data_IF_964347227890
#
_entry.id   IF_964347227890
#
_cell.length_a   1.000
_cell.length_b   1.000
_cell.length_c   1.000
_cell.angle_alpha   90.00
_cell.angle_beta   90.00
_cell.angle_gamma   90.00
#
_symmetry.space_group_name_H-M   'P 1'
#
loop_
_entity.id
_entity.type
_entity.pdbx_description
1 polymer ?
#
# COMPACT_ATOMS: atom_id res chain seq x y z
N UNK A 1 0.99 -19.32 -9.46
CA UNK A 1 1.25 -20.64 -10.20
C UNK A 1 0.33 -21.61 -10.32
N UNK A 2 0.05 -23.06 -10.27
CA UNK A 2 -1.61 -23.57 -10.23
C UNK A 2 -0.76 -25.26 -10.02
N UNK A 3 0.48 -25.17 -9.87
CA UNK A 3 1.18 -26.10 -9.01
C UNK A 3 2.12 -26.12 -7.76
N UNK A 4 2.28 -24.99 -7.35
CA UNK A 4 2.96 -23.98 -5.87
C UNK A 4 2.17 -24.65 -4.30
N UNK A 5 2.14 -25.33 -3.78
CA UNK A 5 2.05 -25.36 -2.65
C UNK A 5 1.62 -24.22 -1.91
N UNK A 6 1.52 -24.69 -0.62
CA UNK A 6 1.61 -23.26 0.60
C UNK A 6 2.75 -22.83 -0.09
N UNK A 7 3.84 -23.87 0.24
CA UNK A 7 5.48 -23.02 0.21
C UNK A 7 5.69 -22.55 -0.66
N UNK A 8 4.92 -22.09 -1.61
CA UNK A 8 5.20 -20.74 -2.61
C UNK A 8 4.73 -19.96 -2.77
N UNK A 9 3.86 -19.58 -1.63
CA UNK A 9 3.26 -18.29 -1.24
C UNK A 9 3.94 -17.04 -0.76
N UNK A 10 3.84 -16.03 -1.21
CA UNK A 10 4.66 -14.57 -0.73
C UNK A 10 6.14 -15.10 -0.90
N UNK A 11 6.56 -15.49 -2.05
CA UNK A 11 8.08 -16.10 -1.76
C UNK A 11 9.02 -14.83 -2.65
N UNK A 12 9.84 -14.60 -2.47
CA UNK A 12 10.76 -13.50 -3.53
C UNK A 12 11.93 -14.18 -3.86
N UNK A 13 12.57 -13.73 -4.85
CA UNK A 13 13.72 -14.25 -5.44
C UNK A 13 14.23 -12.79 -6.38
N UNK A 14 15.10 -12.58 -5.95
CA UNK A 14 16.19 -11.66 -6.57
C UNK A 14 18.02 -11.19 -6.68
N UNK A 15 18.34 -10.37 -7.52
CA UNK A 15 19.33 -10.29 -7.57
C UNK A 15 20.13 -9.01 -7.83
N UNK A 16 21.63 -8.87 -6.79
CA UNK A 16 21.54 -7.42 -7.11
C UNK A 16 23.21 -7.63 -8.15
N UNK A 17 23.19 -6.97 -8.76
CA UNK A 17 24.20 -7.08 -10.03
C UNK A 17 25.23 -5.50 -10.34
N UNK A 18 25.98 -5.77 -10.56
CA UNK A 18 26.82 -4.42 -11.51
C UNK A 18 27.14 -4.56 -12.77
N UNK A 19 26.48 -4.25 -13.39
CA UNK A 19 26.52 -4.75 -14.55
C UNK A 19 25.76 -5.82 -15.73
N UNK A 20 26.50 -6.68 -15.95
CA UNK A 20 26.37 -7.86 -16.17
C UNK A 20 26.76 -9.06 -14.55
N UNK A 21 27.40 -8.27 -13.80
CA UNK A 21 27.93 -9.37 -12.90
C UNK A 21 26.76 -9.74 -11.48
N UNK A 22 27.05 -10.83 -11.31
CA UNK A 22 25.98 -10.96 -9.99
C UNK A 22 26.56 -10.64 -9.02
N UNK A 23 26.29 -9.78 -8.04
CA UNK A 23 27.29 -9.55 -6.64
C UNK A 23 26.72 -10.90 -6.01
N UNK A 24 25.55 -10.33 -5.36
CA UNK A 24 24.47 -11.35 -4.40
C UNK A 24 23.47 -11.61 -5.07
N UNK A 25 22.52 -12.69 -4.09
CA UNK A 25 21.26 -13.21 -4.57
C UNK A 25 20.37 -13.21 -3.33
N UNK A 26 19.13 -12.74 -3.66
CA UNK A 26 17.86 -12.93 -2.24
C UNK A 26 17.04 -13.49 -2.49
N UNK A 27 16.48 -14.70 -1.42
CA UNK A 27 15.52 -15.64 -1.52
C UNK A 27 15.03 -16.10 -0.44
N UNK A 28 13.71 -15.99 -0.66
CA UNK A 28 12.68 -16.20 0.67
C UNK A 28 11.31 -15.67 0.72
N UNK A 29 10.96 -15.22 1.94
CA UNK A 29 9.14 -14.74 1.93
C UNK A 29 9.42 -13.19 2.35
N UNK A 30 8.67 -12.35 1.58
CA UNK A 30 8.74 -11.26 1.79
C UNK A 30 7.30 -10.77 3.19
N UNK A 31 6.58 -11.72 3.30
CA UNK A 31 6.09 -11.66 4.66
C UNK A 31 6.78 -12.63 6.01
N UNK A 32 7.53 -13.07 5.44
CA UNK A 32 8.79 -14.20 6.75
C UNK A 32 10.02 -13.82 6.65
N UNK A 33 11.12 -14.53 6.32
CA UNK A 33 12.21 -14.13 6.53
C UNK A 33 13.44 -14.31 5.06
N UNK A 34 14.13 -13.52 4.77
CA UNK A 34 15.18 -13.76 3.67
C UNK A 34 16.12 -13.55 3.76
N UNK A 35 16.61 -14.09 3.34
CA UNK A 35 18.04 -14.47 2.97
C UNK A 35 19.02 -13.81 1.74
N UNK A 36 20.23 -13.45 2.29
CA UNK A 36 20.94 -13.11 0.77
C UNK A 36 22.30 -13.85 1.27
N UNK A 37 23.06 -14.05 -0.37
CA UNK A 37 23.89 -14.84 -0.44
C UNK A 37 25.09 -14.15 -1.38
N UNK A 38 26.31 -13.71 -0.73
CA UNK A 38 27.33 -13.10 -1.37
C UNK A 38 27.65 -13.83 -2.49
N UNK A 39 27.83 -14.04 -3.52
CA UNK A 39 28.05 -14.75 -4.65
C UNK A 39 29.83 -15.02 -4.80
N UNK A 40 30.14 -13.75 -4.39
CA UNK A 40 32.30 -13.89 -4.25
C UNK A 40 32.57 -14.54 -2.93
N UNK A 41 32.01 -14.75 -2.19
CA UNK A 41 32.12 -15.26 -0.72
C UNK A 41 31.46 -16.64 -0.49
N UNK A 42 30.45 -16.60 -0.98
CA UNK A 42 29.68 -17.93 -0.67
C UNK A 42 28.79 -17.79 0.58
N UNK A 43 29.22 -16.42 1.24
CA UNK A 43 28.46 -16.34 2.44
C UNK A 43 27.23 -16.14 2.61
N UNK A 44 26.20 -16.87 3.13
CA UNK A 44 24.79 -16.57 3.16
C UNK A 44 24.28 -15.74 4.89
N UNK A 45 23.69 -14.66 4.93
CA UNK A 45 22.86 -14.37 5.78
C UNK A 45 21.53 -13.64 6.24
N UNK A 46 21.05 -13.49 7.12
CA UNK A 46 19.38 -12.77 6.88
C UNK A 46 19.67 -11.25 6.37
N UNK A 47 19.22 -11.03 5.57
CA UNK A 47 18.73 -9.85 4.80
C UNK A 47 17.68 -9.37 5.53
N UNK A 48 16.26 -10.09 5.55
CA UNK A 48 15.29 -9.46 5.93
C UNK A 48 14.49 -10.35 6.93
N UNK A 49 14.16 -10.26 7.85
CA UNK A 49 13.21 -10.76 9.08
C UNK A 49 12.09 -10.10 10.10
N UNK A 50 11.11 -10.20 9.58
CA UNK A 50 9.75 -9.12 9.99
C UNK A 50 9.39 -10.20 11.28
N UNK A 51 10.37 -10.23 12.24
CA UNK A 51 9.61 -10.93 13.44
C UNK A 51 8.97 -9.74 14.60
N UNK A 52 8.22 -10.33 15.25
CA UNK A 52 6.76 -9.46 15.94
C UNK A 52 7.82 -8.40 16.86
N UNK A 53 9.12 -8.81 17.12
CA UNK A 53 10.04 -7.38 17.76
C UNK A 53 10.03 -6.47 17.17
N UNK A 54 11.01 -6.96 15.80
CA UNK A 54 11.32 -5.75 14.38
C UNK A 54 9.71 -5.06 14.47
N UNK A 55 8.69 -5.68 14.07
CA UNK A 55 7.14 -5.07 13.70
C UNK A 55 6.82 -4.54 15.20
N UNK A 56 7.26 -4.68 16.26
CA UNK A 56 7.04 -3.61 17.71
C UNK A 56 8.24 -2.19 17.43
N UNK A 57 9.21 -2.84 16.89
CA UNK A 57 10.08 -1.33 17.04
C UNK A 57 9.73 -0.13 15.68
N UNK A 58 8.98 -0.72 14.52
CA UNK A 58 8.41 -0.09 13.70
C UNK A 58 7.86 1.60 14.05
N UNK A 59 8.68 2.78 13.49
CA UNK A 59 8.07 4.22 13.72
C UNK A 59 6.50 3.95 13.49
N UNK A 60 6.16 4.56 14.12
CA UNK A 60 4.52 4.50 14.54
C UNK A 60 3.95 6.11 13.42
N UNK A 61 3.06 5.51 12.30
CA UNK A 61 2.86 6.67 11.72
C UNK A 61 1.82 7.96 12.48
N UNK A 62 2.62 8.94 12.42
CA UNK A 62 1.66 10.31 13.01
C UNK A 62 0.60 10.46 11.81
N UNK A 63 -0.36 10.49 12.05
CA UNK A 63 -1.39 10.90 11.37
C UNK A 63 -2.33 12.42 11.79
N UNK A 64 -2.44 13.26 11.01
CA UNK A 64 -3.33 14.69 11.07
C UNK A 64 -4.60 14.02 11.87
N UNK A 65 -4.60 14.74 12.74
CA UNK A 65 -5.68 14.64 13.57
C UNK A 65 -7.19 14.85 12.85
N UNK A 66 -8.19 14.52 13.26
CA UNK A 66 -9.33 14.38 12.03
C UNK A 66 -10.24 15.67 12.25
N UNK A 67 -10.09 16.46 13.33
CA UNK A 67 -10.55 18.05 13.49
C UNK A 67 -9.45 18.97 12.54
N UNK A 68 -8.49 18.82 12.70
CA UNK A 68 -7.13 19.43 11.66
C UNK A 68 -6.94 18.91 10.58
N UNK A 69 -8.18 17.85 9.51
CA UNK A 69 -7.65 17.41 8.03
C UNK A 69 -8.81 18.32 7.42
N UNK A 70 -8.40 18.84 6.39
CA UNK A 70 -8.88 19.10 5.13
C UNK A 70 -10.13 18.10 4.59
N UNK A 71 -11.11 19.30 3.96
CA UNK A 71 -12.28 17.87 3.66
C UNK A 71 -12.07 16.46 2.54
N UNK A 72 -10.86 16.80 2.21
CA UNK A 72 -10.71 16.19 0.89
C UNK A 72 -9.52 15.03 1.10
N UNK A 73 -8.99 15.48 2.40
CA UNK A 73 -7.98 14.43 3.00
C UNK A 73 -8.47 12.66 3.09
N UNK A 74 -7.51 11.78 2.55
CA UNK A 74 -8.62 10.37 2.64
C UNK A 74 -9.17 10.33 4.02
N UNK A 75 -9.01 10.24 5.17
CA UNK A 75 -9.19 9.75 6.52
C UNK A 75 -10.67 10.53 6.16
N UNK A 76 -10.78 11.43 6.20
CA UNK A 76 -12.14 12.53 6.84
C UNK A 76 -12.85 12.30 6.03
N UNK A 77 -12.95 11.99 4.55
CA UNK A 77 -13.53 11.68 3.07
C UNK A 77 -14.53 10.46 3.14
N UNK A 78 -13.42 9.33 3.74
CA UNK A 78 -13.47 8.40 3.76
C UNK A 78 -14.27 7.55 4.70
N UNK A 79 -14.56 8.52 6.28
CA UNK A 79 -14.55 8.65 7.44
C UNK A 79 -15.93 7.72 7.58
N UNK A 80 -17.10 8.16 7.19
CA UNK A 80 -18.40 7.45 7.45
C UNK A 80 -18.20 6.05 6.78
N UNK A 81 -17.56 5.75 5.55
CA UNK A 81 -17.80 4.57 4.95
C UNK A 81 -16.68 3.42 6.25
N UNK A 82 -15.93 3.89 6.34
CA UNK A 82 -14.59 3.18 7.54
C UNK A 82 -15.79 2.98 8.76
N UNK A 83 -16.13 3.66 8.97
CA UNK A 83 -16.91 3.59 10.53
C UNK A 83 -18.04 2.29 10.40
N UNK A 84 -18.99 2.65 9.29
CA UNK A 84 -19.67 1.55 8.62
C UNK A 84 -19.26 0.27 8.49
N UNK A 85 -17.78 0.03 7.93
CA UNK A 85 -17.17 -1.17 7.94
C UNK A 85 -16.56 -1.45 8.52
N UNK A 86 -16.04 -1.04 10.12
CA UNK A 86 -15.64 -1.30 11.35
C UNK A 86 -16.69 -1.80 12.26
N UNK A 87 -17.56 -1.58 11.96
CA UNK A 87 -19.65 -1.72 12.47
C UNK A 87 -19.75 -3.01 11.68
N UNK A 88 -18.98 -3.56 10.97
CA UNK A 88 -20.03 -4.65 10.42
C UNK A 88 -21.14 -4.47 9.57
N UNK A 89 -21.49 -3.14 9.02
CA UNK A 89 -22.88 -2.77 8.35
C UNK A 89 -22.54 -2.17 7.21
N UNK A 90 -23.03 -2.99 5.95
CA UNK A 90 -23.04 -3.28 5.04
C UNK A 90 -23.83 -2.36 3.99
N UNK A 91 -24.85 -2.22 4.60
CA UNK A 91 -25.76 -1.31 4.34
C UNK A 91 -25.47 0.08 4.41
N UNK A 92 -24.81 0.48 5.19
CA UNK A 92 -24.30 1.70 5.56
C UNK A 92 -23.31 2.07 5.03
N UNK A 93 -22.47 1.41 5.11
CA UNK A 93 -20.93 1.62 4.27
C UNK A 93 -21.41 1.75 2.32
N UNK A 94 -22.75 1.14 1.71
CA UNK A 94 -22.94 1.15 0.85
C UNK A 94 -23.78 2.41 0.58
N UNK A 95 -24.26 2.65 1.29
CA UNK A 95 -25.03 4.03 1.06
C UNK A 95 -23.98 5.29 1.42
N UNK A 96 -23.18 5.39 2.18
CA UNK A 96 -21.90 6.52 2.48
C UNK A 96 -21.40 6.01 1.51
N UNK A 97 -20.63 5.20 0.91
CA UNK A 97 -19.58 5.27 -0.25
C UNK A 97 -20.59 5.73 -1.04
N UNK A 98 -21.97 5.39 -2.16
CA UNK A 98 -22.47 5.80 -3.02
C UNK A 98 -22.65 7.01 -3.34
N UNK A 99 -23.01 7.77 -2.12
CA UNK A 99 -23.46 9.45 -1.62
C UNK A 99 -21.77 10.31 -2.16
N UNK A 100 -20.60 9.57 -1.44
CA UNK A 100 -19.52 9.74 -2.43
C UNK A 100 -19.50 9.91 -3.23
N UNK A 101 -19.24 8.97 -3.96
CA UNK A 101 -19.38 9.14 -5.18
C UNK A 101 -20.35 9.94 -6.16
N UNK A 102 -20.97 9.77 -5.84
CA UNK A 102 -22.46 10.29 -6.97
C UNK A 102 -21.47 12.03 -6.56
N UNK A 103 -21.64 12.72 -5.39
CA UNK A 103 -21.13 13.85 -5.36
C UNK A 103 -19.94 14.16 -6.44
N UNK A 104 -18.78 12.88 -6.33
CA UNK A 104 -17.60 13.18 -7.20
C UNK A 104 -18.36 13.33 -8.38
N UNK A 105 -18.98 12.18 -9.00
CA UNK A 105 -19.39 12.18 -10.38
C UNK A 105 -20.20 13.32 -10.54
N UNK A 106 -21.05 14.23 -10.17
CA UNK A 106 -21.46 15.02 -9.98
C UNK A 106 -20.72 16.85 -10.65
N UNK A 107 -19.65 16.29 -9.63
CA UNK A 107 -18.34 17.45 -9.75
C UNK A 107 -17.56 17.69 -11.35
N UNK A 108 -17.54 16.26 -11.28
CA UNK A 108 -16.91 16.10 -12.87
C UNK A 108 -17.52 16.68 -13.75
N UNK A 109 -18.80 15.95 -14.06
CA UNK A 109 -19.85 16.43 -14.90
C UNK A 109 -20.02 17.90 -14.86
N UNK A 110 -19.60 18.60 -13.77
CA UNK A 110 -19.76 19.81 -13.96
C UNK A 110 -18.64 20.92 -14.35
N UNK A 111 -17.56 20.40 -13.77
CA UNK A 111 -16.28 20.83 -14.57
C UNK A 111 -16.57 20.40 -16.57
N UNK A 112 -16.61 19.78 -16.75
CA UNK A 112 -17.11 18.87 -18.14
C UNK A 112 -18.11 20.02 -18.75
N UNK A 113 -19.43 20.44 -18.07
CA UNK A 113 -20.18 21.54 -18.38
C UNK A 113 -19.53 22.93 -18.66
N UNK A 114 -18.67 23.05 -17.75
CA UNK A 114 -17.99 24.45 -17.78
C UNK A 114 -16.24 24.26 -18.68
N UNK A 115 -16.46 22.89 -19.54
CA UNK A 115 -14.95 22.91 -20.00
C UNK A 115 -13.77 23.18 -19.23
N UNK A 116 -13.75 22.91 -18.23
CA UNK A 116 -12.40 23.25 -16.96
C UNK A 116 -12.22 21.62 -17.07
N UNK A 117 -10.97 21.23 -16.95
CA UNK A 117 -9.98 20.20 -16.45
C UNK A 117 -9.58 20.06 -15.05
N UNK A 118 -9.86 19.09 -14.37
CA UNK A 118 -8.76 18.58 -13.46
C UNK A 118 -7.25 19.03 -13.44
N UNK A 119 -6.80 19.58 -12.09
CA UNK A 119 -5.28 19.75 -12.26
C UNK A 119 -5.13 19.50 -10.68
N UNK A 120 -3.91 18.43 -10.80
CA UNK A 120 -3.66 17.60 -9.51
C UNK A 120 -2.92 19.33 -8.69
N UNK A 121 -3.35 19.05 -7.72
CA UNK A 121 -2.98 20.18 -6.51
C UNK A 121 -1.57 20.00 -5.92
N UNK A 122 -0.58 19.22 -6.01
CA UNK A 122 0.23 18.75 -5.71
C UNK A 122 1.53 18.30 -6.39
N UNK A 123 1.28 18.05 -7.58
CA UNK A 123 1.73 17.20 -8.63
C UNK A 123 1.90 17.64 -10.09
N UNK A 124 2.76 17.42 -10.95
CA UNK A 124 2.62 17.94 -12.75
C UNK A 124 2.87 16.85 -13.34
N UNK A 125 1.63 17.06 -14.26
CA UNK A 125 1.30 15.88 -15.41
C UNK A 125 2.71 15.82 -16.24
#
# INVERSE_FOLDING_TARGET
PFLGGSEQLNQVVGRIKLGKETLATICGYWDGQIMITDKRTGQESVFFNPVPEVRKKRLKKYTVPLENQGEWESQRLWLAVTQAINNDDQIAATDAKTTLEEAQRERAKERKQHSEEWIPKYFVQ
#
